data_IF_654354960242
#
_entry.id   IF_654354960242
#
_cell.length_a   1.000
_cell.length_b   1.000
_cell.length_c   1.000
_cell.angle_alpha   90.00
_cell.angle_beta   90.00
_cell.angle_gamma   90.00
#
_symmetry.space_group_name_H-M   'P 1'
#
loop_
_entity.id
_entity.type
_entity.pdbx_description
1 polymer ?
#
# COMPACT_ATOMS: atom_id res chain seq x y z
N UNK A 1 -11.33 -4.31 -15.02
CA UNK A 1 -11.48 -5.93 -15.36
C UNK A 1 -10.29 -6.64 -14.54
N UNK A 2 -10.99 -7.49 -14.17
CA UNK A 2 -9.04 -8.70 -13.64
C UNK A 2 -8.83 -9.24 -14.61
N UNK A 3 -7.76 -9.09 -15.09
CA UNK A 3 -6.75 -9.99 -16.36
C UNK A 3 -6.35 -11.15 -15.70
N UNK A 4 -6.71 -11.61 -14.79
CA UNK A 4 -5.94 -12.61 -14.20
C UNK A 4 -6.90 -13.74 -13.84
N UNK A 5 -6.20 -15.10 -14.33
CA UNK A 5 -6.69 -16.30 -14.46
C UNK A 5 -7.23 -16.91 -12.95
N UNK A 6 -8.44 -17.50 -12.62
CA UNK A 6 -8.83 -18.41 -11.77
C UNK A 6 -7.76 -18.50 -10.92
N UNK A 7 -6.90 -19.65 -11.83
CA UNK A 7 -5.84 -20.56 -11.19
C UNK A 7 -4.58 -19.40 -10.92
N UNK A 8 -4.49 -18.37 -11.47
CA UNK A 8 -3.52 -17.00 -11.28
C UNK A 8 -3.61 -16.89 -9.38
N UNK A 9 -5.06 -16.12 -8.96
CA UNK A 9 -5.67 -15.25 -8.13
C UNK A 9 -5.82 -16.65 -6.96
N UNK A 10 -5.83 -18.05 -7.03
CA UNK A 10 -5.98 -19.00 -6.31
C UNK A 10 -4.19 -19.22 -5.76
N UNK A 11 -3.28 -18.63 -6.48
CA UNK A 11 -1.49 -18.16 -6.63
C UNK A 11 -1.19 -17.77 -5.60
N UNK A 12 -2.33 -16.67 -5.84
CA UNK A 12 -2.03 -15.11 -5.02
C UNK A 12 -2.34 -15.44 -3.42
N UNK A 13 -3.85 -16.07 -3.16
CA UNK A 13 -4.30 -16.41 -2.02
C UNK A 13 -3.12 -17.03 -1.24
N UNK A 14 -2.31 -17.56 -1.70
CA UNK A 14 -1.35 -18.87 -0.70
C UNK A 14 -0.08 -18.33 -0.55
N UNK A 15 -0.12 -16.93 -1.00
CA UNK A 15 1.31 -16.28 -0.72
C UNK A 15 0.82 -16.05 0.58
N UNK A 16 1.83 -16.56 1.60
CA UNK A 16 1.58 -15.81 3.49
C UNK A 16 1.61 -14.27 3.51
N UNK A 17 2.59 -13.21 2.61
CA UNK A 17 2.40 -12.40 2.77
C UNK A 17 1.44 -11.15 2.17
N UNK A 18 1.01 -12.18 1.19
CA UNK A 18 -0.68 -11.61 0.42
C UNK A 18 -1.88 -11.70 1.88
N UNK A 19 -1.57 -13.31 2.41
CA UNK A 19 -2.54 -13.87 3.64
C UNK A 19 -2.48 -12.53 4.59
N UNK A 20 -0.83 -11.89 4.97
CA UNK A 20 -0.73 -11.10 6.32
C UNK A 20 -1.61 -10.12 5.67
N UNK A 21 -1.45 -9.30 4.55
CA UNK A 21 -2.54 -8.04 4.27
C UNK A 21 -3.55 -8.21 4.23
N UNK A 22 -4.32 -9.59 3.49
CA UNK A 22 -5.73 -9.69 3.61
C UNK A 22 -6.10 -10.02 5.10
N UNK A 23 -5.39 -10.56 5.55
CA UNK A 23 -6.09 -10.66 6.96
C UNK A 23 -6.29 -9.26 7.94
N UNK A 24 -5.43 -8.24 7.58
CA UNK A 24 -5.29 -6.78 8.29
C UNK A 24 -6.73 -6.06 7.63
N UNK A 25 -7.06 -6.45 6.04
CA UNK A 25 -8.34 -5.72 5.67
C UNK A 25 -9.79 -6.54 6.13
N UNK A 26 -9.73 -7.56 6.70
CA UNK A 26 -10.71 -8.31 7.13
C UNK A 26 -10.91 -8.33 8.95
N UNK A 27 -9.69 -8.11 9.04
CA UNK A 27 -10.01 -7.90 10.42
C UNK A 27 -10.80 -6.30 11.09
N UNK A 28 -11.07 -5.76 9.94
CA UNK A 28 -10.90 -3.97 10.38
C UNK A 28 -10.26 -3.11 10.72
N UNK A 29 -9.19 -3.95 11.07
CA UNK A 29 -7.40 -3.08 11.36
C UNK A 29 -7.07 -2.29 10.11
N UNK A 30 -7.43 -2.47 9.05
CA UNK A 30 -7.30 -1.79 7.89
C UNK A 30 -7.84 -1.54 7.04
N UNK A 31 -9.20 -0.49 6.96
CA UNK A 31 -10.13 -0.16 5.98
C UNK A 31 -9.80 0.05 4.23
N UNK A 32 -8.59 1.04 4.69
CA UNK A 32 -7.63 1.13 3.34
C UNK A 32 -6.16 1.87 3.29
N UNK A 33 -5.03 0.99 2.92
CA UNK A 33 -3.93 1.00 2.32
C UNK A 33 -3.51 2.40 2.15
N UNK A 34 -3.64 3.44 2.87
CA UNK A 34 -3.07 4.79 2.21
C UNK A 34 -1.37 4.76 2.44
N UNK A 35 -0.85 5.44 1.69
CA UNK A 35 0.94 5.66 1.54
C UNK A 35 1.04 6.97 2.84
N UNK A 36 2.38 6.80 3.09
CA UNK A 36 2.56 8.12 3.95
C UNK A 36 3.69 8.36 3.11
N UNK A 37 3.62 10.05 3.23
CA UNK A 37 4.90 10.87 2.28
C UNK A 37 6.38 10.90 3.82
N UNK A 38 7.14 10.79 3.10
CA UNK A 38 8.89 10.99 4.09
C UNK A 38 9.37 12.24 3.32
N UNK A 39 9.88 13.13 3.34
CA UNK A 39 10.49 14.30 2.95
C UNK A 39 11.93 13.68 1.75
N UNK A 40 12.24 12.39 2.43
CA UNK A 40 13.42 12.28 1.99
C UNK A 40 13.37 11.37 0.47
N UNK A 41 12.37 10.29 0.95
CA UNK A 41 12.00 8.55 0.51
C UNK A 41 10.84 8.90 -0.32
N UNK A 42 10.41 9.98 -0.34
CA UNK A 42 9.18 10.07 -0.87
C UNK A 42 7.51 9.21 -0.05
N UNK A 43 6.55 8.63 -1.33
CA UNK A 43 5.78 7.89 -0.51
C UNK A 43 5.98 6.46 0.00
N UNK A 44 5.47 6.18 1.07
CA UNK A 44 6.30 4.80 1.23
C UNK A 44 4.13 4.30 1.77
N UNK A 45 5.02 2.99 1.53
CA UNK A 45 3.47 1.65 2.81
C UNK A 45 4.49 0.79 4.20
N UNK A 46 4.22 1.31 4.50
CA UNK A 46 4.70 1.13 6.29
C UNK A 46 4.16 -0.91 6.54
N UNK A 47 2.69 -0.71 6.34
CA UNK A 47 2.55 -2.07 6.59
C UNK A 47 2.97 -2.84 6.22
N UNK A 48 3.07 -2.34 4.37
CA UNK A 48 3.93 -3.36 3.50
C UNK A 48 5.22 -3.47 3.54
N UNK A 49 5.54 -2.50 4.09
CA UNK A 49 7.57 -2.71 4.04
C UNK A 49 7.50 -3.19 5.12
N UNK A 50 6.53 -3.43 6.17
CA UNK A 50 6.85 -4.31 7.41
C UNK A 50 6.52 -6.23 7.29
N UNK A 51 5.59 -6.15 6.67
CA UNK A 51 4.85 -7.62 6.06
C UNK A 51 6.27 -8.29 5.10
N UNK A 52 6.72 -7.14 3.94
CA UNK A 52 7.70 -7.54 3.19
C UNK A 52 9.49 -7.99 4.04
N UNK A 53 9.78 -6.98 5.06
CA UNK A 53 11.34 -6.84 5.96
C UNK A 53 11.60 -5.87 5.26
N UNK A 54 11.97 -5.72 3.80
CA UNK A 54 11.80 -4.48 3.01
C UNK A 54 11.23 -3.82 2.17
N UNK A 55 11.91 -2.04 1.42
CA UNK A 55 10.64 -1.40 1.00
C UNK A 55 10.82 -1.55 -0.87
N UNK A 56 12.17 -2.47 -1.04
CA UNK A 56 12.23 -2.56 -2.41
C UNK A 56 11.38 -3.18 -3.56
N UNK A 57 10.60 -4.23 -2.83
CA UNK A 57 9.65 -5.05 -3.36
C UNK A 57 8.41 -4.38 -2.87
N UNK A 58 8.20 -3.58 -2.40
CA UNK A 58 6.54 -2.66 -2.17
C UNK A 58 5.76 -2.49 -3.33
N UNK A 59 6.40 -1.94 -4.34
CA UNK A 59 5.38 -1.43 -5.73
C UNK A 59 5.36 -2.71 -6.63
N UNK A 60 6.20 -3.47 -6.26
CA UNK A 60 6.35 -5.20 -7.51
C UNK A 60 4.74 -5.78 -6.69
N UNK A 61 5.12 -5.84 -4.93
CA UNK A 61 3.89 -6.55 -4.66
C UNK A 61 2.70 -5.95 -4.80
N UNK A 62 2.41 -4.44 -4.53
CA UNK A 62 0.78 -4.46 -4.79
C UNK A 62 0.22 -3.87 -6.26
N UNK A 63 0.91 -3.66 -6.94
CA UNK A 63 0.89 -4.08 -8.74
C UNK A 63 0.36 -5.79 -8.91
N UNK A 64 1.10 -6.38 -8.29
CA UNK A 64 0.82 -7.36 -8.77
C UNK A 64 -0.36 -8.00 -7.50
N UNK A 65 -0.77 -7.74 -6.57
CA UNK A 65 -1.73 -7.96 -5.84
C UNK A 65 -3.03 -7.34 -6.72
N UNK A 66 -3.39 -5.79 -7.40
CA UNK A 66 -3.80 -5.53 -8.46
C UNK A 66 -4.07 -5.94 -9.62
N UNK A 67 -3.42 -5.95 -10.22
CA UNK A 67 -3.38 -6.92 -11.65
C UNK A 67 -3.98 -8.23 -11.29
N UNK A 68 -3.43 -8.96 -10.71
CA UNK A 68 -4.33 -9.81 -9.65
C UNK A 68 -5.51 -10.19 -9.20
N UNK A 69 -6.59 -8.72 -9.18
CA UNK A 69 -7.86 -8.30 -8.75
C UNK A 69 -8.10 -8.80 -7.44
N UNK A 70 -6.88 -8.79 -6.37
CA UNK A 70 -7.02 -9.33 -4.53
C UNK A 70 -7.58 -7.76 -4.55
N UNK A 71 -6.58 -7.08 -5.09
CA UNK A 71 -6.68 -4.98 -4.11
C UNK A 71 -7.33 -4.17 -5.87
N UNK A 72 -8.52 -3.30 -5.60
CA UNK A 72 -8.67 -2.51 -6.06
C UNK A 72 -7.53 -1.08 -5.61
N UNK A 73 -7.52 0.10 -6.74
CA UNK A 73 -6.85 0.91 -6.27
C UNK A 73 -6.94 1.99 -6.97
N UNK A 74 -7.06 3.34 -6.05
CA UNK A 74 -7.42 5.14 -6.12
C UNK A 74 -6.16 5.89 -6.38
N UNK A 75 -6.17 6.25 -7.42
CA UNK A 75 -5.19 7.46 -7.73
C UNK A 75 -5.09 8.45 -5.94
N UNK A 76 -4.17 8.74 -5.13
CA UNK A 76 -3.98 9.29 -4.08
C UNK A 76 -3.22 10.48 -4.38
N UNK A 77 -2.18 10.34 -5.04
CA UNK A 77 -1.62 11.33 -5.35
C UNK A 77 -0.42 11.13 -6.74
N UNK A 78 0.33 12.35 -6.94
CA UNK A 78 1.20 11.92 -8.21
C UNK A 78 2.65 12.96 -7.95
N UNK A 79 3.22 11.82 -7.26
CA UNK A 79 4.75 12.68 -7.02
C UNK A 79 6.07 13.06 -8.25
N UNK A 80 6.79 13.78 -8.07
CA UNK A 80 7.62 14.58 -9.32
C UNK A 80 9.02 13.29 -8.21
N UNK A 81 9.80 13.11 -9.13
CA UNK A 81 11.21 12.48 -8.66
C UNK A 81 12.60 13.68 -10.01
N UNK A 82 13.17 13.62 -9.15
CA UNK A 82 14.53 14.27 -10.06
C UNK A 82 14.94 13.48 -11.00
N UNK A 83 14.55 13.67 -12.24
CA UNK A 83 15.03 12.07 -13.41
C UNK A 83 17.13 12.12 -13.07
N UNK A 84 17.67 12.92 -12.55
CA UNK A 84 19.04 12.62 -12.48
C UNK A 84 19.49 11.94 -11.14
N UNK A 85 18.89 11.59 -9.99
CA UNK A 85 19.31 10.48 -8.80
C UNK A 85 17.84 10.25 -8.38
N UNK A 86 17.08 10.43 -9.22
CA UNK A 86 15.37 9.47 -8.28
C UNK A 86 14.84 9.97 -7.17
N UNK A 87 15.46 11.14 -6.50
CA UNK A 87 14.79 11.99 -5.31
C UNK A 87 13.72 12.06 -5.13
N UNK A 88 13.02 12.38 -4.39
CA UNK A 88 11.99 12.87 -3.96
C UNK A 88 12.02 14.33 -3.42
N UNK A 89 13.09 14.71 -3.19
CA UNK A 89 13.35 15.65 -1.90
C UNK A 89 13.43 16.93 -3.33
N UNK A 90 12.34 17.66 -3.34
CA UNK A 90 12.47 18.92 -4.66
C UNK A 90 11.89 20.02 -3.76
N UNK A 91 12.49 20.98 -4.24
CA UNK A 91 11.79 22.73 -3.87
C UNK A 91 11.34 22.95 -5.35
N UNK A 92 10.59 24.47 -5.27
CA UNK A 92 10.45 25.02 -6.41
C UNK A 92 11.66 26.24 -6.63
N UNK A 93 12.39 26.53 -7.87
CA UNK A 93 13.01 27.99 -8.08
C UNK A 93 12.51 28.59 -9.51
N UNK A 94 11.55 29.60 -8.92
CA UNK A 94 11.26 30.67 -10.02
C UNK A 94 12.25 31.63 -10.80
N UNK A 95 12.46 31.11 -11.94
CA UNK A 95 13.91 31.34 -12.49
C UNK A 95 13.31 32.15 -13.66
N UNK A 96 13.88 33.27 -13.96
CA UNK A 96 14.35 34.01 -15.03
C UNK A 96 13.96 33.21 -16.11
N UNK A 97 12.98 33.72 -17.08
CA UNK A 97 12.58 33.11 -18.84
C UNK A 97 14.16 33.55 -19.35
N UNK A 98 14.23 34.44 -19.63
CA UNK A 98 15.58 35.05 -20.68
C UNK A 98 16.87 33.94 -19.93
N UNK A 99 17.56 34.02 -18.97
CA UNK A 99 18.37 33.18 -18.22
C UNK A 99 18.58 32.11 -17.72
N UNK A 100 17.54 31.76 -16.89
CA UNK A 100 17.08 30.63 -16.27
C UNK A 100 17.65 30.51 -14.84
N UNK A 101 18.35 31.72 -14.28
CA UNK A 101 18.97 32.19 -13.04
C UNK A 101 17.97 31.83 -12.32
N UNK A 102 17.64 31.55 -10.98
CA UNK A 102 17.14 31.78 -10.00
C UNK A 102 17.06 33.24 -9.03
N UNK A 103 17.86 33.61 -9.22
CA UNK A 103 18.29 34.82 -8.57
C UNK A 103 17.70 35.88 -9.49
N UNK A 104 16.44 36.37 -8.80
CA UNK A 104 14.94 36.93 -9.23
C UNK A 104 14.58 37.90 -7.97
N UNK A 105 14.58 39.06 -8.61
CA UNK A 105 14.17 40.76 -7.08
C UNK A 105 12.41 40.50 -7.72
N UNK A 106 11.38 40.27 -6.71
CA UNK A 106 9.87 40.35 -6.99
C UNK A 106 9.57 41.84 -6.31
N UNK A 107 9.27 42.68 -7.01
CA UNK A 107 8.62 43.76 -7.09
C UNK A 107 7.17 44.32 -7.29
N UNK A 108 6.86 45.33 -6.96
CA UNK A 108 5.35 45.71 -7.32
C UNK A 108 5.50 46.37 -8.81
N UNK A 109 4.59 46.62 -9.41
CA UNK A 109 4.32 47.47 -10.64
C UNK A 109 3.58 48.81 -9.88
N UNK A 110 3.72 49.94 -9.95
CA UNK A 110 3.01 50.91 -9.62
C UNK A 110 2.41 51.84 -10.83
N UNK A 111 1.47 52.45 -10.64
CA UNK A 111 0.92 53.24 -11.41
C UNK A 111 0.38 54.54 -11.04
N UNK A 112 0.93 55.51 -11.03
CA UNK A 112 0.33 56.75 -10.19
C UNK A 112 -0.38 57.27 -11.54
N UNK A 113 -1.67 57.34 -11.30
CA UNK A 113 -3.32 57.60 -11.35
C UNK A 113 -3.35 59.41 -12.30
N UNK A 114 -2.79 60.43 -11.39
CA UNK A 114 -3.10 61.63 -11.80
C UNK A 114 -1.84 61.79 -12.85
N UNK A 115 -0.64 60.81 -13.17
CA UNK A 115 0.03 61.45 -14.14
C UNK A 115 0.89 60.39 -14.78
N UNK A 116 0.18 59.10 -14.97
CA UNK A 116 0.42 58.38 -15.73
C UNK A 116 1.58 57.40 -15.78
N UNK A 117 2.75 57.94 -14.63
CA UNK A 117 4.14 57.51 -14.31
C UNK A 117 3.82 55.89 -13.61
N UNK A 118 4.65 54.53 -14.57
CA UNK A 118 4.65 53.70 -14.54
C UNK A 118 5.98 52.76 -13.88
N UNK A 119 6.19 52.29 -12.64
CA UNK A 119 7.16 51.97 -12.73
C UNK A 119 7.20 50.83 -11.50
N UNK A 120 8.91 50.14 -11.05
CA UNK A 120 8.55 49.64 -9.57
C UNK A 120 8.45 50.02 -8.42
N UNK A 121 7.92 49.33 -7.61
CA UNK A 121 7.67 50.10 -5.86
C UNK A 121 8.61 50.68 -5.69
N UNK A 122 10.10 50.06 -5.46
CA UNK A 122 11.22 50.60 -5.11
C UNK A 122 11.43 52.18 -5.45
N UNK A 123 11.08 52.41 -6.75
CA UNK A 123 11.45 53.54 -7.07
C UNK A 123 10.52 54.70 -6.65
N UNK A 124 9.37 54.25 -5.89
CA UNK A 124 8.31 55.32 -5.59
C UNK A 124 8.51 54.91 -3.95
N UNK A 125 9.50 54.25 -3.50
CA UNK A 125 9.93 54.43 -1.91
C UNK A 125 10.67 55.08 -1.36
N UNK A 126 10.46 56.49 -0.81
CA UNK A 126 11.52 57.34 -0.04
C UNK A 126 11.10 57.13 1.15
N UNK A 127 12.17 57.38 2.47
CA UNK A 127 11.80 57.42 3.74
C UNK A 127 10.41 56.95 4.58
N UNK A 128 9.94 55.74 4.10
CA UNK A 128 9.10 54.93 4.37
C UNK A 128 7.73 55.05 3.59
N UNK A 129 7.16 56.10 2.92
CA UNK A 129 6.09 56.58 1.78
C UNK A 129 6.35 56.36 0.44
N UNK A 130 5.51 56.13 -0.18
CA UNK A 130 5.08 56.00 -1.67
C UNK A 130 5.11 57.35 -2.05
N UNK A 131 5.70 57.74 -3.13
CA UNK A 131 6.11 59.34 -3.60
C UNK A 131 6.69 59.32 -5.06
N UNK A 132 5.83 59.30 -5.98
CA UNK A 132 5.99 59.58 -7.51
C UNK A 132 6.98 60.01 -7.89
N UNK A 133 8.20 59.83 -8.46
CA UNK A 133 9.38 59.81 -8.70
C UNK A 133 9.58 61.32 -10.15
N UNK A 134 8.05 61.43 -10.90
CA UNK A 134 8.21 62.17 -11.97
C UNK A 134 7.22 63.57 -11.45
N UNK A 135 6.74 63.11 -10.60
CA UNK A 135 6.01 64.83 -9.85
C UNK A 135 6.04 64.76 -8.43
N UNK A 136 6.69 64.08 -7.72
CA UNK A 136 6.92 63.88 -6.28
C UNK A 136 5.80 64.45 -5.51
N UNK A 137 4.73 64.17 -5.97
CA UNK A 137 3.29 63.58 -4.80
C UNK A 137 3.83 62.74 -4.29
N UNK A 138 3.11 62.90 -2.92
CA UNK A 138 2.98 61.45 -1.73
C UNK A 138 1.47 60.79 -2.42
N UNK A 139 1.69 59.35 -2.53
CA UNK A 139 0.84 58.77 -3.09
C UNK A 139 0.15 57.98 -1.26
N UNK A 140 -1.01 58.30 -0.78
CA UNK A 140 -1.38 57.76 0.07
C UNK A 140 -3.21 56.84 0.13
N UNK A 141 -3.46 57.76 -0.98
CA UNK A 141 -4.55 56.24 -1.26
C UNK A 141 -4.66 54.96 -2.59
N UNK A 142 -4.26 54.05 -1.41
CA UNK A 142 -4.64 52.85 -3.05
C UNK A 142 -5.78 53.72 -3.69
N UNK A 143 -6.00 53.47 -5.46
CA UNK A 143 -6.87 53.71 -6.37
C UNK A 143 -7.42 54.87 -6.00
N UNK A 144 -7.05 55.52 -5.41
CA UNK A 144 -7.19 56.93 -5.97
C UNK A 144 -5.82 57.90 -7.08
N UNK A 145 -4.81 57.79 -5.42
CA UNK A 145 -3.69 58.24 -6.31
C UNK A 145 -2.94 57.50 -6.89
N UNK A 146 -2.79 55.78 -6.94
CA UNK A 146 -2.11 55.02 -7.71
C UNK A 146 -2.76 53.40 -7.60
N UNK A 147 -2.80 52.77 -8.42
CA UNK A 147 -2.80 51.59 -8.79
C UNK A 147 -1.31 50.70 -8.67
N UNK A 148 -1.67 49.04 -8.16
CA UNK A 148 -0.85 48.65 -8.32
C UNK A 148 -1.31 47.33 -9.17
N UNK A 149 -0.71 47.81 -10.36
CA UNK A 149 -0.94 47.45 -11.52
C UNK A 149 -0.24 45.80 -11.46
N UNK A 150 0.69 44.60 -10.85
CA UNK A 150 1.21 43.70 -10.79
C UNK A 150 2.85 43.30 -10.58
N UNK A 151 2.59 42.33 -10.48
CA UNK A 151 4.26 41.67 -9.97
C UNK A 151 5.24 42.03 -11.64
N UNK A 152 6.26 42.47 -10.69
CA UNK A 152 7.53 42.79 -11.73
C UNK A 152 8.47 42.56 -11.36
N UNK A 153 9.45 41.76 -11.68
CA UNK A 153 10.21 40.97 -11.38
C UNK A 153 11.72 41.57 -12.72
N UNK A 154 12.76 41.96 -12.04
CA UNK A 154 13.95 41.86 -12.25
C UNK A 154 14.95 40.53 -12.15
N UNK A 155 15.72 40.09 -13.04
CA UNK A 155 17.19 39.12 -12.96
C UNK A 155 17.91 40.30 -12.33
N UNK A 156 18.73 39.62 -11.63
CA UNK A 156 20.20 40.02 -10.92
C UNK A 156 21.19 40.26 -12.11
N UNK A 157 21.32 38.78 -12.53
CA UNK A 157 22.06 37.85 -13.60
C UNK A 157 22.21 38.76 -14.83
N UNK A 158 21.08 39.14 -15.43
CA UNK A 158 20.78 39.19 -16.97
C UNK A 158 20.06 40.57 -16.71
N UNK A 159 19.81 41.05 -15.73
CA UNK A 159 19.21 42.71 -15.57
C UNK A 159 17.82 42.55 -16.13
N UNK A 160 17.53 41.83 -17.04
CA UNK A 160 15.83 41.76 -17.39
C UNK A 160 14.93 41.72 -16.70
N UNK A 161 13.62 42.56 -16.77
CA UNK A 161 12.54 42.21 -16.14
C UNK A 161 11.89 41.36 -17.25
N UNK A 162 10.76 41.11 -16.29
CA UNK A 162 9.33 40.08 -16.63
C UNK A 162 8.40 40.26 -15.67
N UNK A 163 6.88 39.85 -15.78
CA UNK A 163 6.15 39.83 -15.14
C UNK A 163 5.92 38.66 -14.30
N UNK A 164 6.18 37.13 -15.41
CA UNK A 164 6.11 36.13 -14.68
C UNK A 164 7.11 34.98 -14.60
N UNK A 165 7.56 34.67 -13.41
CA UNK A 165 9.26 33.73 -13.56
C UNK A 165 8.93 32.26 -13.81
N UNK A 166 9.51 31.78 -14.40
CA UNK A 166 9.18 30.27 -15.17
C UNK A 166 9.88 29.12 -13.68
N UNK A 167 8.49 28.70 -13.20
CA UNK A 167 9.04 27.52 -12.12
C UNK A 167 9.76 26.37 -12.98
N UNK A 168 10.90 25.84 -12.13
CA UNK A 168 12.10 24.94 -12.58
C UNK A 168 11.78 23.78 -11.09
N UNK A 169 12.30 22.91 -10.62
CA UNK A 169 12.39 22.35 -9.78
C UNK A 169 13.65 21.92 -9.34
N UNK A 170 14.20 22.10 -8.20
CA UNK A 170 15.37 21.77 -7.97
C UNK A 170 15.53 20.81 -6.72
N UNK A 171 16.35 19.87 -7.25
CA UNK A 171 16.63 18.68 -6.25
C UNK A 171 17.37 19.14 -5.36
N UNK A 172 17.00 18.60 -3.74
CA UNK A 172 17.91 18.88 -2.84
C UNK A 172 19.21 17.77 -2.46
N UNK A 173 19.01 17.34 -3.13
CA UNK A 173 19.94 15.54 -3.11
C UNK A 173 21.24 16.04 -3.72
N UNK A 174 21.09 15.91 -5.08
CA UNK A 174 21.90 16.27 -6.51
C UNK A 174 22.31 17.94 -6.77
N UNK A 175 21.47 18.75 -6.06
CA UNK A 175 21.18 19.98 -6.09
C UNK A 175 21.22 20.62 -8.18
N UNK A 176 20.95 19.72 -8.72
CA UNK A 176 20.56 19.61 -9.57
C UNK A 176 18.97 20.30 -10.38
N UNK A 177 19.11 21.57 -11.44
CA UNK A 177 17.27 22.13 -11.57
C UNK A 177 16.84 21.30 -13.10
N UNK A 178 15.39 20.92 -12.98
CA UNK A 178 15.15 20.82 -14.48
C UNK A 178 13.57 21.06 -14.45
N UNK A 179 12.98 21.37 -15.89
CA UNK A 179 11.68 21.27 -16.00
C UNK A 179 10.82 21.12 -15.46
N UNK A 180 9.74 20.95 -16.16
CA UNK A 180 8.20 19.95 -15.86
C UNK A 180 8.43 19.21 -16.94
N UNK A 181 8.53 19.19 -18.03
CA UNK A 181 9.28 18.46 -19.38
C UNK A 181 10.19 17.35 -18.97
N UNK A 182 11.03 17.72 -17.77
CA UNK A 182 12.11 17.06 -17.73
C UNK A 182 12.08 15.82 -16.49
N UNK A 183 10.95 16.32 -15.45
CA UNK A 183 10.60 15.64 -14.12
C UNK A 183 9.77 14.48 -14.90
N UNK A 184 10.17 13.32 -13.34
CA UNK A 184 9.72 12.29 -13.59
C UNK A 184 8.33 12.13 -12.56
N UNK A 185 7.15 12.15 -13.44
CA UNK A 185 5.95 11.89 -12.66
C UNK A 185 5.51 10.27 -12.27
N UNK A 186 5.22 9.86 -11.38
CA UNK A 186 5.00 8.31 -10.43
C UNK A 186 3.52 8.76 -10.14
N UNK A 187 2.82 7.93 -10.49
CA UNK A 187 1.05 8.28 -9.81
C UNK A 187 1.56 6.85 -8.60
N UNK A 188 1.05 8.13 -7.50
CA UNK A 188 0.99 6.98 -6.35
C UNK A 188 -0.82 6.67 -5.49
N UNK A 189 -0.77 5.40 -5.39
CA UNK A 189 -2.11 5.39 -4.92
C UNK A 189 -2.55 4.12 -3.62
N UNK A 190 -3.91 4.27 -3.46
CA UNK A 190 -4.00 3.87 -2.44
C UNK A 190 -5.11 2.23 -2.75
N UNK A 191 -4.94 1.25 -1.96
CA UNK A 191 -5.06 0.25 -2.01
C UNK A 191 -6.35 0.00 -0.99
N UNK A 192 -7.41 -0.81 -1.33
CA UNK A 192 -8.50 -1.50 -0.74
C UNK A 192 -9.03 -3.13 -1.29
N UNK A 193 -9.12 -3.74 -0.37
CA UNK A 193 -10.00 -5.10 -0.66
C UNK A 193 -10.82 -5.04 -2.20
N UNK A 194 -11.00 -5.89 -3.15
CA UNK A 194 -11.91 -6.25 -4.19
C UNK A 194 -13.02 -6.65 -3.44
N UNK A 195 -14.28 -6.37 -3.64
CA UNK A 195 -15.64 -7.25 -2.84
C UNK A 195 -15.63 -9.06 -2.92
N UNK A 196 -14.59 -9.16 -4.48
CA UNK A 196 -14.53 -10.61 -4.81
C UNK A 196 -13.49 -11.01 -3.71
N UNK A 197 -11.92 -10.43 -3.60
CA UNK A 197 -11.39 -10.80 -2.93
C UNK A 197 -11.58 -10.72 -1.52
N UNK A 198 -12.73 -9.68 -0.85
CA UNK A 198 -12.96 -9.76 0.40
C UNK A 198 -14.02 -11.09 0.59
N UNK A 199 -15.21 -11.29 -0.42
CA UNK A 199 -15.78 -12.72 -0.54
C UNK A 199 -14.52 -13.74 -0.26
N UNK A 200 -13.90 -14.33 -1.19
CA UNK A 200 -12.57 -14.98 -1.58
C UNK A 200 -12.08 -15.52 -0.27
N UNK A 201 -11.59 -13.86 0.76
CA UNK A 201 -10.44 -14.18 1.78
C UNK A 201 -11.17 -15.09 2.91
N UNK A 202 -12.57 -15.80 2.61
CA UNK A 202 -13.35 -16.03 3.30
C UNK A 202 -12.78 -17.58 3.92
N UNK A 203 -11.66 -17.25 5.22
CA UNK A 203 -11.43 -18.58 5.97
C UNK A 203 -10.22 -18.81 6.07
N UNK A 204 -9.93 -19.31 4.78
CA UNK A 204 -8.38 -19.36 4.72
C UNK A 204 -7.19 -18.67 4.33
N UNK A 205 -7.32 -17.64 4.43
CA UNK A 205 -6.55 -16.65 4.99
C UNK A 205 -6.75 -15.99 6.58
N UNK A 206 -7.62 -15.85 6.85
CA UNK A 206 -7.82 -15.47 8.22
C UNK A 206 -7.13 -16.12 9.59
N UNK A 207 -7.63 -17.42 9.20
CA UNK A 207 -7.68 -18.95 10.15
C UNK A 207 -6.05 -18.89 10.30
N UNK A 208 -5.43 -18.86 8.96
CA UNK A 208 -4.52 -19.64 8.99
C UNK A 208 -3.22 -18.77 9.56
N UNK A 209 -3.09 -17.34 10.01
CA UNK A 209 -2.06 -16.51 10.59
C UNK A 209 -2.38 -16.86 12.08
N UNK A 210 -3.11 -16.73 12.64
CA UNK A 210 -3.24 -16.76 14.29
C UNK A 210 -2.97 -18.07 14.71
N UNK A 211 -3.35 -18.78 14.22
CA UNK A 211 -3.06 -20.32 14.10
C UNK A 211 -1.63 -20.43 13.97
N UNK A 212 -1.03 -19.95 12.42
CA UNK A 212 0.53 -20.28 12.41
C UNK A 212 1.27 -19.72 13.77
N UNK A 213 1.35 -18.68 14.40
CA UNK A 213 1.60 -17.71 15.25
C UNK A 213 1.73 -19.02 16.24
N UNK A 214 0.41 -19.20 16.74
CA UNK A 214 -0.09 -19.98 17.94
C UNK A 214 0.76 -21.42 18.41
N UNK A 215 0.94 -22.04 16.92
CA UNK A 215 1.85 -22.88 16.49
C UNK A 215 3.16 -22.84 16.58
N UNK A 216 3.98 -22.13 16.61
CA UNK A 216 5.49 -21.37 16.35
C UNK A 216 5.74 -21.47 17.42
N UNK A 217 4.80 -20.37 18.56
CA UNK A 217 5.21 -20.35 20.08
C UNK A 217 5.00 -21.80 20.85
N UNK A 218 4.40 -22.91 20.29
CA UNK A 218 4.76 -23.71 21.44
C UNK A 218 5.63 -24.97 20.98
N UNK A 219 6.44 -24.22 19.49
CA UNK A 219 7.74 -24.64 18.88
C UNK A 219 7.35 -26.04 17.93
N UNK A 220 6.44 -25.69 16.99
CA UNK A 220 5.90 -26.09 15.88
C UNK A 220 7.06 -25.36 14.55
N UNK A 221 7.52 -26.01 13.76
CA UNK A 221 7.62 -25.61 12.36
C UNK A 221 6.82 -25.81 11.83
N UNK A 222 5.69 -24.67 11.40
CA UNK A 222 4.59 -24.65 10.41
C UNK A 222 5.39 -23.83 8.98
N UNK A 223 4.17 -24.62 8.09
CA UNK A 223 4.38 -24.00 6.64
C UNK A 223 2.95 -23.61 6.34
N UNK A 224 2.79 -22.91 5.32
CA UNK A 224 1.72 -22.40 5.20
C UNK A 224 1.92 -21.87 3.43
N UNK A 225 1.02 -22.49 2.62
CA UNK A 225 0.56 -24.04 2.34
C UNK A 225 1.60 -24.86 2.84
N UNK A 226 1.11 -25.93 3.49
CA UNK A 226 2.17 -27.20 3.69
C UNK A 226 2.34 -28.10 2.68
N UNK A 227 3.12 -28.63 2.41
CA UNK A 227 3.16 -30.10 1.56
C UNK A 227 4.38 -31.19 2.16
N UNK A 228 3.23 -31.78 1.80
CA UNK A 228 4.16 -34.12 1.91
C UNK A 228 3.72 -34.50 0.97
N UNK A 229 5.34 -35.31 0.53
CA UNK A 229 5.20 -36.21 -0.25
C UNK A 229 4.37 -37.59 0.51
N UNK A 230 3.88 -37.84 -1.28
CA UNK A 230 2.74 -39.35 -0.59
C UNK A 230 4.19 -40.65 -0.53
N UNK A 231 3.66 -41.69 -0.11
CA UNK A 231 4.24 -42.93 -0.87
C UNK A 231 4.18 -43.22 -2.08
N UNK A 232 3.11 -43.04 -2.76
CA UNK A 232 3.13 -43.17 -4.47
C UNK A 232 3.99 -41.91 -4.82
N UNK A 233 4.76 -40.92 -4.26
CA UNK A 233 5.70 -40.08 -4.88
C UNK A 233 4.57 -38.76 -5.50
N UNK A 234 3.28 -38.80 -5.21
CA UNK A 234 2.48 -37.72 -5.48
C UNK A 234 2.87 -36.67 -3.91
N UNK A 235 3.08 -35.35 -4.53
CA UNK A 235 3.17 -34.02 -3.58
C UNK A 235 1.49 -33.56 -3.12
N UNK A 236 1.38 -33.83 -1.92
CA UNK A 236 -0.10 -33.45 -1.25
C UNK A 236 0.11 -31.85 -0.56
N UNK A 237 -0.75 -31.35 -0.67
CA UNK A 237 -0.72 -29.99 -0.45
C UNK A 237 -1.77 -30.15 0.64
N UNK A 238 -1.55 -29.12 1.57
CA UNK A 238 -2.17 -28.93 2.66
C UNK A 238 -2.50 -27.42 3.22
N UNK A 239 -3.84 -26.77 3.95
CA UNK A 239 -3.71 -25.51 4.45
C UNK A 239 -2.26 -24.37 5.20
N UNK A 240 -1.87 -26.08 6.25
CA UNK A 240 -0.82 -26.23 7.22
C UNK A 240 -0.52 -26.88 7.20
N UNK A 241 0.70 -27.35 7.66
CA UNK A 241 2.17 -28.48 7.60
C UNK A 241 2.62 -27.87 8.97
N UNK A 242 2.52 -28.22 10.45
CA UNK A 242 2.91 -28.41 11.43
C UNK A 242 3.79 -29.66 12.06
N UNK A 243 4.82 -29.54 12.10
CA UNK A 243 6.70 -30.09 12.65
C UNK A 243 7.07 -30.28 14.00
N UNK A 244 5.99 -31.19 15.16
CA UNK A 244 6.76 -30.10 16.26
C UNK A 244 8.49 -30.88 16.50
N UNK A 245 8.87 -29.56 17.15
CA UNK A 245 10.23 -29.76 17.74
C UNK A 245 10.79 -30.89 18.72
N UNK A 246 12.31 -31.53 18.23
CA UNK A 246 11.87 -32.79 19.17
C UNK A 246 12.84 -33.98 18.55
N UNK A 247 13.80 -34.93 18.85
CA UNK A 247 13.75 -35.86 18.48
C UNK A 247 13.30 -37.12 17.92
N UNK A 248 12.09 -36.64 18.02
CA UNK A 248 10.94 -37.37 17.30
C UNK A 248 9.92 -36.41 16.83
N UNK A 249 10.27 -35.87 15.37
CA UNK A 249 9.26 -35.34 14.86
C UNK A 249 8.16 -35.38 14.57
N UNK A 250 6.73 -35.17 15.01
CA UNK A 250 5.36 -35.71 14.44
C UNK A 250 4.97 -34.50 13.62
N UNK A 251 4.13 -34.81 12.74
CA UNK A 251 3.77 -34.29 11.27
C UNK A 251 2.60 -34.03 11.81
N UNK A 252 1.83 -32.83 11.80
CA UNK A 252 0.11 -32.66 11.73
C UNK A 252 0.15 -31.96 10.57
N UNK A 253 -1.58 -32.31 10.10
CA UNK A 253 -1.50 -31.39 9.06
C UNK A 253 -3.00 -31.17 9.46
N UNK A 254 -3.95 -29.65 9.09
CA UNK A 254 -4.93 -28.43 9.50
C UNK A 254 -5.57 -28.36 7.91
N UNK A 255 -6.62 -28.71 7.40
CA UNK A 255 -7.09 -28.20 6.59
C UNK A 255 -8.42 -27.38 6.79
N UNK A 256 -8.78 -26.18 5.91
CA UNK A 256 -10.07 -25.43 6.48
C UNK A 256 -11.21 -25.52 5.47
N UNK A 257 -12.28 -26.15 6.50
CA UNK A 257 -13.47 -26.19 5.37
C UNK A 257 -14.79 -25.41 5.43
N UNK A 258 -15.40 -24.71 4.48
CA UNK A 258 -16.37 -23.69 4.94
C UNK A 258 -17.71 -24.49 3.66
N UNK A 259 -18.58 -23.27 4.04
CA UNK A 259 -20.16 -23.72 3.62
C UNK A 259 -20.51 -21.77 3.54
N UNK A 260 -20.90 -21.08 2.26
CA UNK A 260 -21.14 -19.67 2.25
C UNK A 260 -22.85 -19.83 1.87
N UNK A 261 -23.08 -21.13 1.55
CA UNK A 261 -24.50 -21.03 0.83
C UNK A 261 -25.76 -21.64 1.60
N UNK A 262 -24.96 -22.80 2.36
CA UNK A 262 -25.97 -23.83 2.43
C UNK A 262 -25.65 -24.01 4.55
N UNK A 263 -25.03 -23.26 4.32
CA UNK A 263 -24.86 -23.26 6.19
C UNK A 263 -24.41 -24.45 6.36
N UNK A 264 -23.71 -25.16 6.27
CA UNK A 264 -23.09 -26.93 6.48
C UNK A 264 -22.12 -27.02 5.69
N UNK A 265 -21.11 -27.86 6.32
CA UNK A 265 -19.85 -28.13 5.08
C UNK A 265 -20.68 -29.29 4.57
N UNK A 266 -19.85 -29.65 3.22
CA UNK A 266 -20.07 -30.76 2.76
C UNK A 266 -19.19 -31.98 3.10
N UNK A 267 -19.46 -33.64 3.48
CA UNK A 267 -18.81 -34.47 3.03
C UNK A 267 -17.33 -34.61 2.43
N UNK A 268 -17.46 -33.52 1.87
CA UNK A 268 -16.33 -33.63 0.03
C UNK A 268 -15.26 -33.17 0.87
N UNK A 269 -15.23 -32.56 1.98
CA UNK A 269 -13.94 -32.11 2.09
C UNK A 269 -13.40 -32.74 3.17
N UNK A 270 -14.16 -33.88 3.74
CA UNK A 270 -13.77 -34.73 4.69
C UNK A 270 -12.76 -35.56 3.71
N UNK A 271 -13.78 -36.21 2.31
CA UNK A 271 -13.15 -37.42 1.72
C UNK A 271 -11.88 -36.92 1.13
N UNK A 272 -11.66 -35.55 0.13
CA UNK A 272 -10.55 -34.62 -0.30
C UNK A 272 -9.29 -34.58 0.99
N UNK A 273 -9.42 -34.38 1.86
CA UNK A 273 -8.63 -34.43 2.97
C UNK A 273 -7.81 -36.15 3.34
N UNK A 274 -8.95 -36.98 3.66
CA UNK A 274 -8.53 -38.28 3.43
C UNK A 274 -7.65 -38.92 2.63
N UNK A 275 -8.18 -38.58 0.93
CA UNK A 275 -7.22 -38.89 -0.19
C UNK A 275 -5.79 -38.59 0.25
N UNK A 276 -5.71 -37.41 0.51
CA UNK A 276 -4.10 -36.35 1.06
C UNK A 276 -3.66 -37.11 2.09
N UNK A 277 -4.23 -37.61 3.00
CA UNK A 277 -3.62 -38.28 4.07
C UNK A 277 -3.55 -40.22 4.24
N UNK A 278 -4.16 -40.37 3.19
CA UNK A 278 -3.90 -41.97 3.49
C UNK A 278 -2.64 -42.07 2.54
N UNK A 279 -2.30 -41.05 1.37
CA UNK A 279 -1.00 -41.04 0.58
C UNK A 279 0.03 -40.89 1.47
N UNK A 280 0.09 -39.68 2.54
CA UNK A 280 1.11 -38.88 3.07
C UNK A 280 0.87 -39.35 4.42
N UNK A 281 0.56 -39.99 4.79
CA UNK A 281 0.54 -40.72 6.09
C UNK A 281 1.38 -40.01 7.32
N UNK A 282 0.32 -38.33 7.62
CA UNK A 282 0.76 -37.77 8.71
C UNK A 282 0.32 -38.38 10.12
N UNK A 283 1.04 -38.27 11.13
CA UNK A 283 0.74 -38.21 12.71
C UNK A 283 -0.20 -37.89 13.11
N UNK A 284 -1.05 -36.64 12.55
CA UNK A 284 -2.44 -36.10 13.05
C UNK A 284 -2.78 -35.67 11.78
N UNK A 285 -4.15 -35.42 12.05
CA UNK A 285 -5.18 -34.83 10.69
C UNK A 285 -5.86 -34.25 10.90
N UNK A 286 -6.36 -32.83 11.10
CA UNK A 286 -7.30 -32.55 11.26
C UNK A 286 -8.04 -31.70 10.02
N UNK A 287 -9.70 -31.50 10.45
CA UNK A 287 -10.19 -30.39 9.39
C UNK A 287 -11.08 -29.69 10.08
N UNK A 288 -11.02 -28.72 9.75
CA UNK A 288 -11.51 -27.46 10.61
C UNK A 288 -12.63 -26.83 9.80
N UNK A 289 -14.17 -27.23 10.42
CA UNK A 289 -15.39 -27.02 9.35
C UNK A 289 -16.12 -25.64 10.38
N UNK A 290 -16.64 -24.25 8.86
CA UNK A 290 -17.20 -23.66 9.37
C UNK A 290 -18.21 -23.36 8.20
N UNK A 291 -19.83 -22.61 8.91
CA UNK A 291 -19.72 -23.16 10.53
C UNK A 291 -20.13 -24.42 11.03
N UNK A 292 -20.27 -25.16 10.33
CA UNK A 292 -20.22 -26.67 10.82
C UNK A 292 -20.38 -27.81 9.89
N UNK A 293 -20.07 -29.28 10.37
CA UNK A 293 -20.10 -30.60 8.95
C UNK A 293 -21.53 -30.85 8.87
N UNK A 294 -21.34 -31.42 7.59
CA UNK A 294 -22.64 -32.59 7.38
C UNK A 294 -22.85 -33.41 8.43
N UNK A 295 -24.21 -34.59 8.93
CA UNK A 295 -23.82 -35.24 9.66
C UNK A 295 -23.17 -36.42 8.86
N UNK A 296 -23.28 -36.57 7.32
CA UNK A 296 -22.27 -37.94 7.01
C UNK A 296 -20.70 -37.57 7.05
N UNK A 297 -20.52 -35.96 7.03
CA UNK A 297 -19.04 -36.02 7.00
C UNK A 297 -18.56 -36.12 8.33
N UNK A 298 -19.39 -35.92 9.62
CA UNK A 298 -18.94 -35.93 10.57
C UNK A 298 -18.85 -37.82 11.29
N UNK A 299 -19.97 -38.56 10.67
CA UNK A 299 -19.88 -40.19 10.61
C UNK A 299 -17.97 -40.38 9.92
N UNK A 300 -17.79 -39.66 8.74
CA UNK A 300 -16.78 -40.08 7.93
C UNK A 300 -15.21 -39.70 8.18
N UNK A 301 -15.29 -38.73 8.99
CA UNK A 301 -13.93 -37.97 9.87
C UNK A 301 -13.97 -38.89 11.14
N UNK A 302 -14.89 -39.38 12.00
CA UNK A 302 -14.74 -40.10 12.86
C UNK A 302 -14.17 -41.81 12.12
N UNK A 303 -15.06 -42.03 11.00
CA UNK A 303 -14.16 -43.19 10.45
C UNK A 303 -12.60 -43.28 9.40
N UNK A 304 -12.46 -41.90 8.95
CA UNK A 304 -11.24 -41.86 8.94
C UNK A 304 -10.10 -41.44 9.83
N UNK A 305 -10.61 -41.35 11.14
CA UNK A 305 -9.47 -40.66 12.69
C UNK A 305 -9.14 -39.11 11.83
N UNK A 306 -9.60 -38.56 11.34
CA UNK A 306 -9.67 -36.88 10.98
C UNK A 306 -10.16 -36.49 12.69
N UNK A 307 -9.61 -35.44 12.81
CA UNK A 307 -9.72 -34.71 14.28
C UNK A 307 -10.94 -33.17 13.98
N UNK A 308 -11.90 -33.37 13.68
CA UNK A 308 -12.87 -32.56 12.98
C UNK A 308 -13.57 -31.58 13.92
N UNK A 309 -13.04 -30.61 13.84
CA UNK A 309 -13.38 -29.26 14.80
C UNK A 309 -14.33 -28.15 13.98
N UNK A 310 -15.54 -28.36 14.68
CA UNK A 310 -16.61 -27.37 13.91
C UNK A 310 -16.94 -25.96 15.05
N UNK A 311 -16.63 -24.92 14.38
CA UNK A 311 -16.99 -23.16 15.16
C UNK A 311 -17.68 -22.86 13.95
N UNK A 312 -18.30 -21.83 14.83
CA UNK A 312 -19.47 -21.18 14.27
C UNK A 312 -19.04 -19.73 13.12
N UNK A 313 -17.80 -19.65 13.60
CA UNK A 313 -17.11 -18.71 12.99
C UNK A 313 -15.28 -18.54 13.44
N UNK A 314 -14.74 -17.43 12.46
CA UNK A 314 -13.17 -17.55 12.08
C UNK A 314 -12.65 -17.81 13.82
N UNK A 315 -12.93 -17.12 14.47
CA UNK A 315 -12.41 -16.53 16.08
C UNK A 315 -12.91 -17.86 17.08
N UNK A 316 -13.79 -18.27 17.22
CA UNK A 316 -14.42 -19.59 17.54
C UNK A 316 -13.51 -20.55 17.37
N UNK A 317 -13.14 -20.85 15.77
CA UNK A 317 -12.02 -22.13 15.31
C UNK A 317 -10.90 -21.53 15.52
N UNK A 318 -10.33 -20.51 15.39
CA UNK A 318 -8.92 -20.31 16.60
C UNK A 318 -9.11 -20.46 17.82
N UNK A 319 -9.55 -20.59 18.63
CA UNK A 319 -9.77 -20.81 20.10
C UNK A 319 -10.08 -22.33 20.03
N UNK A 320 -10.72 -23.07 19.83
CA UNK A 320 -11.21 -24.41 19.54
C UNK A 320 -9.50 -25.18 18.85
N UNK A 321 -9.18 -24.72 18.16
CA UNK A 321 -8.00 -25.07 17.51
C UNK A 321 -6.53 -25.30 18.65
N UNK A 322 -6.69 -23.85 19.26
CA UNK A 322 -5.49 -23.71 20.38
C UNK A 322 -6.19 -24.78 21.80
N UNK A 323 -7.09 -24.89 21.71
CA UNK A 323 -7.75 -25.96 23.17
C UNK A 323 -7.42 -27.37 22.61
N UNK A 324 -7.88 -27.95 21.34
CA UNK A 324 -7.22 -28.83 21.15
C UNK A 324 -5.70 -29.52 20.50
N UNK A 325 -4.86 -28.43 20.52
CA UNK A 325 -3.29 -28.37 20.41
C UNK A 325 -3.07 -28.13 21.69
N UNK A 326 -3.52 -28.15 23.00
CA UNK A 326 -2.94 -28.02 24.23
C UNK A 326 -3.06 -29.36 25.04
N UNK A 327 -3.54 -30.30 24.62
CA UNK A 327 -3.66 -31.88 25.41
C UNK A 327 -2.44 -32.50 24.03
#
# INVERSE_FOLDING_TARGET
MPKASKKELLKLYKDHKVQLLISKFVSDELGTLNPIYDPKQGFRYPIIDDIMGDSSSTEKFLRNLFEGGVLERKLYDKIVYCPSCSSANLSVHYTCPHCKSFDVKKSSLIEHIKCGYIDTEDHFQRDGKLVCPRCNKELTNPDLDYHRAGVWCTCNQCEKSFDIPVPAHFCRECHQNFTFDEAIYRDVYSYSLTPEASKEASLGCVLTVPIIEFLEHRGFEVESPGFLDGKSGTRHMFDLTAVSAGEKKKTTVIDFATSTDDDVVSEQSVIALFAKIFDAAPDRACLVAIPRMSENGRKLASLYKIDLIEASNQITAIDSLKACVSE
#
